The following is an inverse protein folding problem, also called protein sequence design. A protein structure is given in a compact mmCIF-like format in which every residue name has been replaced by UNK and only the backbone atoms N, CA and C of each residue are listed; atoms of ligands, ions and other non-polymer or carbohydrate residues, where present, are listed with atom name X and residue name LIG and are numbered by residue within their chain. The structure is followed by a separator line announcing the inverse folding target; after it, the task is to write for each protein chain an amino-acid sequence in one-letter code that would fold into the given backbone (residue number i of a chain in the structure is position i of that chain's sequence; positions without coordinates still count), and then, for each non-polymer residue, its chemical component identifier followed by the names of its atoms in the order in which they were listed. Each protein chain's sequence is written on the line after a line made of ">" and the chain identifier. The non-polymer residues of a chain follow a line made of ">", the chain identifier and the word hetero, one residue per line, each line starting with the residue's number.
data_IF_106321667254
#
_entry.id   IF_106321667254
#
_cell.length_a   1.000
_cell.length_b   1.000
_cell.length_c   1.000
_cell.angle_alpha   90.00
_cell.angle_beta   90.00
_cell.angle_gamma   90.00
#
_symmetry.space_group_name_H-M   'P 1'
#
loop_
_entity.id
_entity.type
_entity.pdbx_description
1 polymer ?
#
# COMPACT_ATOMS: atom_id res chain seq x y z
N UNK A 1 5.74 9.29 14.87
CA UNK A 1 6.88 9.09 14.20
C UNK A 1 6.79 7.39 13.85
N UNK A 2 6.57 6.53 12.85
CA UNK A 2 6.22 5.36 12.61
C UNK A 2 7.80 4.76 12.98
N UNK A 3 7.96 3.17 13.50
CA UNK A 3 9.39 2.94 13.50
C UNK A 3 9.84 2.21 11.84
N UNK A 4 8.92 2.14 11.35
CA UNK A 4 8.63 1.62 9.62
C UNK A 4 9.15 2.62 8.69
N UNK A 5 8.97 4.17 9.24
CA UNK A 5 9.76 5.25 8.19
C UNK A 5 11.55 4.97 7.92
N UNK A 6 11.64 4.98 9.45
CA UNK A 6 13.39 5.10 9.67
C UNK A 6 13.61 3.27 8.69
N UNK A 7 12.82 2.47 9.05
CA UNK A 7 13.38 1.27 8.55
C UNK A 7 13.58 0.94 6.88
N UNK A 8 12.12 1.87 6.60
CA UNK A 8 12.71 2.02 5.08
C UNK A 8 13.72 3.10 4.35
N UNK A 9 14.13 3.35 5.07
CA UNK A 9 15.23 4.74 4.40
C UNK A 9 16.63 3.62 5.00
N UNK A 10 16.69 3.06 5.88
CA UNK A 10 17.68 2.29 6.72
C UNK A 10 17.86 1.34 5.74
N UNK A 11 17.31 0.23 5.08
CA UNK A 11 17.04 -0.45 4.37
C UNK A 11 17.73 0.28 2.83
N UNK A 12 16.99 1.21 2.33
CA UNK A 12 17.38 1.51 0.95
C UNK A 12 18.63 1.98 0.76
N UNK A 13 19.11 2.52 2.28
CA UNK A 13 20.57 2.82 2.14
C UNK A 13 21.60 1.51 2.16
N UNK A 14 21.16 0.61 2.89
CA UNK A 14 22.12 -0.78 2.93
C UNK A 14 22.21 -1.42 2.10
N UNK A 15 21.41 -0.86 0.99
CA UNK A 15 21.12 -1.90 -0.39
C UNK A 15 21.78 -0.94 -1.28
N UNK A 16 21.96 0.28 -0.88
CA UNK A 16 22.18 1.80 -1.97
C UNK A 16 21.25 1.70 -3.08
N UNK A 17 19.83 1.64 -2.87
CA UNK A 17 19.22 2.00 -3.70
C UNK A 17 18.42 3.44 -3.60
N UNK A 18 18.30 4.15 -4.71
CA UNK A 18 17.31 5.14 -4.71
C UNK A 18 15.86 4.64 -5.50
N UNK A 19 14.62 5.00 -4.64
CA UNK A 19 13.64 4.35 -4.95
C UNK A 19 12.72 5.98 -6.03
N UNK A 20 12.54 4.82 -7.07
CA UNK A 20 11.87 5.76 -8.01
C UNK A 20 10.22 5.88 -7.57
N UNK A 21 9.74 4.68 -7.20
CA UNK A 21 8.15 4.17 -6.76
C UNK A 21 8.31 4.07 -5.34
N UNK A 22 7.27 4.48 -4.66
CA UNK A 22 7.07 3.67 -3.33
C UNK A 22 5.30 3.32 -3.62
N UNK A 23 5.31 2.05 -3.20
CA UNK A 23 3.86 1.67 -3.25
C UNK A 23 3.46 1.36 -1.69
N UNK A 24 2.46 1.95 -0.84
CA UNK A 24 2.04 1.41 0.30
C UNK A 24 0.25 1.45 0.52
N UNK A 25 0.49 0.86 1.28
CA UNK A 25 -1.30 0.07 2.16
C UNK A 25 -1.67 1.65 2.54
N UNK A 26 -2.75 2.02 2.44
CA UNK A 26 -3.95 2.74 2.70
C UNK A 26 -5.07 2.49 3.71
N UNK A 27 -5.40 2.53 4.68
CA UNK A 27 -6.46 2.98 5.58
C UNK A 27 -6.94 4.47 5.97
N UNK A 28 -7.23 4.55 6.92
CA UNK A 28 -6.91 6.00 7.59
C UNK A 28 -5.54 7.02 7.06
N UNK A 29 -4.96 6.22 6.57
CA UNK A 29 -3.80 7.13 6.40
C UNK A 29 -2.25 7.40 6.80
N UNK A 30 -2.70 7.11 8.43
CA UNK A 30 -1.42 7.23 9.13
C UNK A 30 -0.11 6.27 8.84
N UNK A 31 0.10 5.37 8.11
CA UNK A 31 1.30 4.99 7.74
C UNK A 31 1.85 5.44 6.62
N UNK A 32 0.97 5.51 5.82
CA UNK A 32 1.65 6.76 4.00
C UNK A 32 2.06 7.82 4.35
N UNK A 33 1.46 8.29 5.90
CA UNK A 33 1.70 10.12 6.07
C UNK A 33 2.90 10.21 6.67
N UNK A 34 3.42 9.00 7.58
CA UNK A 34 4.48 8.52 8.24
C UNK A 34 5.96 8.87 7.18
N UNK A 35 5.60 7.82 6.60
CA UNK A 35 6.88 7.19 5.65
C UNK A 35 7.06 8.04 4.11
N UNK A 36 5.43 8.64 3.73
CA UNK A 36 5.41 9.64 2.53
C UNK A 36 6.55 10.35 3.31
N UNK A 37 6.27 11.68 4.46
CA UNK A 37 6.98 12.42 4.76
C UNK A 37 9.07 12.21 5.12
N UNK A 38 8.92 10.77 5.63
CA UNK A 38 10.32 10.02 5.68
C UNK A 38 10.68 10.44 4.38
N UNK A 39 10.48 9.46 3.54
CA UNK A 39 11.14 9.24 1.91
C UNK A 39 10.99 10.68 1.33
N UNK A 40 9.97 11.62 1.27
CA UNK A 40 10.55 12.81 0.20
C UNK A 40 11.38 13.67 1.20
N UNK A 41 11.53 13.77 2.66
CA UNK A 41 12.52 14.27 3.18
C UNK A 41 14.28 13.80 2.51
N UNK A 42 14.24 12.94 1.96
CA UNK A 42 15.68 12.09 2.08
C UNK A 42 15.41 11.47 -0.04
N UNK A 43 14.68 11.39 -0.15
CA UNK A 43 14.49 11.42 -1.73
C UNK A 43 13.13 11.63 -2.43
N UNK A 44 12.89 13.36 -2.84
CA UNK A 44 12.26 14.23 -3.21
C UNK A 44 11.71 13.57 -4.21
N UNK A 45 12.26 12.96 -5.42
CA UNK A 45 11.64 12.65 -6.65
C UNK A 45 10.49 11.37 -6.58
N UNK A 46 10.69 10.65 -5.91
CA UNK A 46 10.18 9.86 -5.24
C UNK A 46 8.59 9.92 -5.90
N UNK A 47 8.10 8.98 -6.38
CA UNK A 47 6.72 9.09 -6.73
C UNK A 47 6.01 8.04 -5.23
N UNK A 48 5.34 8.78 -5.06
CA UNK A 48 4.55 7.85 -3.71
C UNK A 48 2.86 7.68 -4.74
N UNK A 49 2.37 6.44 -3.78
CA UNK A 49 1.13 6.19 -4.19
C UNK A 49 0.85 5.61 -3.07
N UNK A 50 -0.69 5.51 -2.63
CA UNK A 50 -1.67 4.97 -2.07
C UNK A 50 -2.06 3.87 -2.37
N UNK A 51 -2.31 2.96 -1.84
CA UNK A 51 -2.62 1.35 -2.65
C UNK A 51 -4.01 0.86 -1.38
N UNK A 52 -5.36 1.11 -1.82
CA UNK A 52 -5.94 0.42 -1.34
C UNK A 52 -7.28 -0.64 -2.09
N UNK A 53 -7.91 -1.14 -1.04
CA UNK A 53 -9.11 -2.22 -1.72
C UNK A 53 -9.57 -1.18 -2.72
N UNK A 54 -10.13 -2.28 -3.56
CA UNK A 54 -11.76 -1.40 -4.92
C UNK A 54 -12.92 -0.94 -3.60
N UNK A 55 -13.64 -0.09 -3.84
CA UNK A 55 -14.40 0.25 -2.79
C UNK A 55 -14.35 1.30 -1.99
N UNK A 56 -13.07 1.01 -1.27
CA UNK A 56 -12.64 1.52 -0.39
C UNK A 56 -11.29 2.29 -0.41
N UNK A 57 -11.21 2.74 -1.65
CA UNK A 57 -10.22 4.07 -2.20
C UNK A 57 -10.75 5.16 -1.88
N UNK A 58 -10.89 5.18 -0.52
CA UNK A 58 -11.22 6.69 -0.11
C UNK A 58 -10.58 8.05 -0.37
N UNK A 59 -8.62 7.31 0.08
CA UNK A 59 -7.71 8.48 0.07
C UNK A 59 -7.25 9.27 -1.57
N UNK A 60 -7.55 7.72 -2.77
CA UNK A 60 -7.43 8.13 -3.47
C UNK A 60 -8.55 8.96 -4.07
N UNK A 61 -9.70 8.50 -3.95
CA UNK A 61 -11.14 9.53 -4.32
C UNK A 61 -10.67 11.05 -3.67
N UNK A 62 -10.21 11.23 -2.77
CA UNK A 62 -9.90 12.16 -1.91
C UNK A 62 -8.95 13.61 -2.39
N UNK A 63 -7.84 12.35 -3.02
CA UNK A 63 -6.58 13.11 -3.60
C UNK A 63 -7.42 13.94 -5.15
N UNK A 64 -8.13 12.89 -5.93
CA UNK A 64 -8.49 13.61 -7.46
C UNK A 64 -9.46 14.84 -6.78
N UNK A 65 -10.10 14.50 -6.16
CA UNK A 65 -11.55 15.71 -5.93
C UNK A 65 -10.82 16.53 -5.03
N UNK A 66 -9.12 16.84 -4.64
CA UNK A 66 -8.94 17.71 -3.50
C UNK A 66 -9.48 18.19 -2.15
N UNK A 67 -10.44 17.35 -1.64
CA UNK A 67 -11.30 17.01 -0.83
C UNK A 67 -11.50 15.79 -0.19
N UNK A 68 -11.55 15.45 1.18
CA UNK A 68 -12.15 14.16 2.21
C UNK A 68 -13.41 13.83 1.40
N UNK A 69 -13.36 12.89 1.03
CA UNK A 69 -14.65 11.78 0.74
C UNK A 69 -14.85 10.86 1.27
N UNK A 70 -15.54 10.61 1.65
CA UNK A 70 -16.33 8.89 2.48
C UNK A 70 -16.82 8.37 1.08
N UNK A 71 -16.28 6.59 1.90
CA UNK A 71 -16.47 5.54 0.86
C UNK A 71 -18.24 4.87 1.39
N UNK A 72 -18.59 4.62 0.16
CA UNK A 72 -20.44 4.36 0.84
C UNK A 72 -20.55 3.00 1.49
N UNK A 73 -19.41 2.73 2.12
CA UNK A 73 -19.59 1.57 2.78
C UNK A 73 -20.35 0.16 2.81
N UNK A 74 -21.08 0.42 2.03
CA UNK A 74 -22.05 -0.69 0.89
C UNK A 74 -21.41 -2.20 0.76
N UNK A 75 -19.82 -1.68 0.65
CA UNK A 75 -19.38 -3.16 0.27
C UNK A 75 -18.27 -3.52 1.09
N UNK A 76 -17.67 -5.38 0.62
CA UNK A 76 -17.21 -5.68 1.44
C UNK A 76 -16.05 -6.23 0.81
N UNK A 77 -14.90 -5.97 1.90
CA UNK A 77 -13.51 -6.42 1.22
C UNK A 77 -12.73 -7.70 2.47
N UNK A 78 -11.59 -8.22 1.59
CA UNK A 78 -10.62 -9.37 2.97
C UNK A 78 -9.66 -8.31 3.86
N UNK A 79 -9.54 -7.60 2.35
CA UNK A 79 -8.41 -6.61 3.31
C UNK A 79 -8.89 -5.64 4.51
N UNK A 80 -9.70 -5.93 5.62
CA UNK A 80 -9.90 -5.40 7.41
C UNK A 80 -9.84 -4.69 7.92
N UNK A 81 -7.95 -4.80 7.71
CA UNK A 81 -7.33 -3.36 8.56
C UNK A 81 -7.60 -1.84 7.26
N UNK A 82 -8.25 -2.49 6.62
CA UNK A 82 -7.75 -0.91 5.77
C UNK A 82 -8.95 -0.18 5.02
N UNK A 83 -10.11 -1.31 6.02
CA UNK A 83 -11.68 -0.21 5.63
C UNK A 83 -12.14 1.22 6.47
N UNK A 84 -11.44 1.71 5.99
CA UNK A 84 -11.55 3.12 6.18
C UNK A 84 -13.05 3.77 5.53
N UNK A 85 -13.75 4.84 6.70
CA UNK A 85 -14.63 5.42 5.80
C UNK A 85 -14.39 6.41 5.11
N UNK A 86 -13.27 7.21 6.01
CA UNK A 86 -13.01 8.32 5.18
C UNK A 86 -11.67 8.16 5.58
N UNK A 87 -10.44 9.33 4.87
CA UNK A 87 -9.17 9.46 5.04
C UNK A 87 -9.20 10.29 6.34
N UNK A 88 -8.10 10.43 7.55
CA UNK A 88 -8.21 11.10 8.83
C UNK A 88 -7.62 12.80 8.12
N UNK A 89 -8.38 13.48 8.80
CA UNK A 89 -7.88 15.13 8.59
C UNK A 89 -6.60 15.42 8.48
N UNK A 90 -6.08 14.83 9.60
CA UNK A 90 -4.56 15.30 9.37
C UNK A 90 -3.64 14.80 8.58
N UNK A 91 -3.80 13.05 8.31
CA UNK A 91 -3.23 12.65 7.69
C UNK A 91 -3.19 12.81 6.05
N UNK A 92 -4.54 13.13 5.59
CA UNK A 92 -5.24 13.61 4.50
C UNK A 92 -4.39 14.83 4.23
N UNK A 93 -4.26 16.23 4.91
CA UNK A 93 -3.41 17.08 4.54
C UNK A 93 -1.94 16.50 4.22
N UNK A 94 -1.13 15.65 4.77
CA UNK A 94 0.43 14.90 4.85
C UNK A 94 -0.13 14.58 3.21
N UNK A 95 -0.77 13.53 3.15
CA UNK A 95 -0.31 13.01 2.41
C UNK A 95 -0.93 13.62 0.68
N UNK A 96 -2.02 14.74 0.82
CA UNK A 96 -2.22 16.10 -0.33
C UNK A 96 -1.06 16.57 -0.66
N UNK A 97 0.10 16.64 -0.48
CA UNK A 97 1.35 17.16 -0.40
C UNK A 97 2.10 16.09 -1.07
N UNK A 98 2.57 15.09 -0.31
CA UNK A 98 3.25 13.95 -0.58
C UNK A 98 3.16 12.89 -1.71
N UNK A 99 1.56 12.69 -1.85
CA UNK A 99 1.22 11.60 -2.70
C UNK A 99 1.38 12.14 -3.98
N UNK A 100 1.60 11.27 -5.32
CA UNK A 100 1.68 11.46 -6.27
C UNK A 100 -0.10 11.06 -7.42
N UNK A 101 -0.55 10.18 -6.59
CA UNK A 101 -2.19 9.88 -6.65
C UNK A 101 -2.35 8.14 -5.33
N UNK A 102 -3.45 8.33 -5.67
CA UNK A 102 -3.74 6.51 -5.05
C UNK A 102 -4.28 5.28 -5.94
N UNK A 103 -3.93 4.55 -6.38
CA UNK A 103 -4.88 3.15 -6.75
C UNK A 103 -5.17 2.12 -6.22
N UNK A 104 -5.93 1.38 -6.84
CA UNK A 104 -6.85 0.61 -6.04
C UNK A 104 -6.64 -0.75 -6.72
N UNK A 105 -6.86 -1.73 -6.03
CA UNK A 105 -6.72 -3.69 -5.94
C UNK A 105 -7.66 -3.78 -6.01
N UNK A 106 -8.01 -5.33 -6.28
CA UNK A 106 -9.11 -6.38 -5.99
C UNK A 106 -8.48 -7.23 -5.10
N UNK A 107 -9.64 -7.86 -3.98
CA UNK A 107 -9.73 -9.00 -3.09
C UNK A 107 -8.89 -9.32 -3.99
N UNK A 108 -8.68 -10.50 -5.17
CA UNK A 108 -8.06 -11.70 -5.85
C UNK A 108 -6.95 -11.48 -6.12
N UNK A 109 -6.22 -9.79 -6.36
CA UNK A 109 -5.19 -9.47 -6.69
C UNK A 109 -4.49 -9.22 -5.32
N UNK A 110 -4.92 -9.17 -4.01
CA UNK A 110 -4.32 -9.23 -2.63
C UNK A 110 -4.16 -10.48 -2.35
N UNK A 111 -4.95 -11.24 -3.03
CA UNK A 111 -4.63 -12.78 -2.55
C UNK A 111 -3.58 -13.74 -3.12
N UNK A 112 -3.25 -12.95 -4.76
CA UNK A 112 -2.62 -13.71 -5.80
C UNK A 112 -0.95 -13.15 -4.83
N UNK A 113 -1.15 -11.76 -4.22
CA UNK A 113 0.03 -10.90 -3.76
C UNK A 113 0.36 -11.84 -2.67
N UNK A 114 -0.40 -12.28 -1.93
CA UNK A 114 -0.03 -13.14 -0.52
C UNK A 114 0.48 -14.84 -0.63
N UNK A 115 0.33 -15.02 -1.75
CA UNK A 115 0.67 -16.10 -2.31
C UNK A 115 2.15 -15.98 -2.89
N UNK A 116 1.98 -14.93 -3.71
CA UNK A 116 3.37 -14.60 -4.13
C UNK A 116 4.82 -13.83 -3.10
N UNK A 117 4.08 -13.02 -2.25
CA UNK A 117 5.03 -13.09 -1.51
C UNK A 117 5.68 -13.90 -0.80
N UNK A 118 4.24 -15.13 0.00
CA UNK A 118 5.14 -16.88 0.62
C UNK A 118 5.49 -17.60 0.02
N UNK A 119 5.40 -17.52 -1.27
CA UNK A 119 6.06 -18.54 -2.16
C UNK A 119 7.75 -18.04 -2.71
N UNK A 120 7.70 -16.29 -2.93
CA UNK A 120 9.06 -16.06 -3.52
C UNK A 120 10.03 -15.70 -2.55
N UNK A 121 9.12 -14.89 -1.16
CA UNK A 121 10.09 -13.78 -0.35
C UNK A 121 9.83 -14.65 0.98
N UNK A 122 8.98 -15.83 1.23
CA UNK A 122 8.47 -16.38 2.31
C UNK A 122 8.56 -15.65 3.58
N UNK A 123 7.90 -14.47 3.30
CA UNK A 123 7.19 -13.60 3.82
C UNK A 123 5.53 -13.84 4.29
N UNK A 124 4.96 -14.01 5.56
CA UNK A 124 3.57 -14.00 5.46
C UNK A 124 2.66 -12.68 5.35
N UNK A 125 1.77 -12.83 4.52
CA UNK A 125 0.94 -11.04 4.39
C UNK A 125 -0.57 -11.33 4.65
N UNK A 126 -0.99 -10.87 5.45
CA UNK A 126 -2.40 -10.07 5.32
C UNK A 126 -2.96 -9.63 4.70
N UNK A 127 -4.27 -10.04 3.57
CA UNK A 127 -4.32 -8.70 2.65
C UNK A 127 -4.34 -7.26 2.32
N UNK A 128 -4.60 -6.75 3.52
CA UNK A 128 -4.30 -5.52 3.81
C UNK A 128 -2.85 -5.28 3.90
N UNK A 129 -1.89 -6.09 4.16
CA UNK A 129 -0.39 -6.10 4.36
C UNK A 129 0.30 -6.16 3.14
N UNK A 130 -0.60 -6.95 1.77
CA UNK A 130 -0.29 -7.55 0.17
C UNK A 130 -0.75 -6.87 -0.49
N UNK A 131 -1.46 -5.44 -0.53
CA UNK A 131 -2.06 -4.55 -1.27
C UNK A 131 -0.90 -3.65 -2.34
N UNK A 132 0.11 -3.41 -1.49
CA UNK A 132 0.80 -2.78 -2.01
C UNK A 132 2.14 -3.69 -3.06
N UNK A 133 2.34 -4.87 -2.68
CA UNK A 133 2.42 -5.97 -4.13
C UNK A 133 1.73 -6.28 -4.68
N UNK A 134 0.66 -6.42 -4.37
CA UNK A 134 -0.83 -6.52 -5.52
C UNK A 134 -0.63 -5.27 -6.67
N UNK A 135 -0.16 -4.09 -6.29
CA UNK A 135 -0.21 -3.28 -7.00
C UNK A 135 0.50 -3.14 -8.04
N UNK A 136 2.31 -3.79 -7.23
CA UNK A 136 3.28 -3.83 -8.63
C UNK A 136 3.32 -4.70 -9.28
N UNK A 137 2.07 -6.38 -9.11
CA UNK A 137 2.26 -7.37 -9.56
C UNK A 137 1.60 -6.97 -10.61
N UNK A 138 0.03 -6.44 -10.40
CA UNK A 138 -0.53 -5.71 -11.11
C UNK A 138 -1.05 -5.00 -12.37
N UNK A 139 0.65 -4.60 -12.46
CA UNK A 139 0.61 -3.27 -12.89
C UNK A 139 -0.14 -1.67 -12.98
N UNK A 140 -0.55 -1.59 -12.01
CA UNK A 140 -1.72 -0.40 -11.34
C UNK A 140 -0.67 0.68 -11.77
N UNK A 141 1.16 0.93 -11.65
CA UNK A 141 1.80 1.95 -12.34
C UNK A 141 2.27 1.66 -12.68
N UNK A 142 3.14 2.18 -13.75
CA UNK A 142 4.36 1.96 -14.85
C UNK A 142 5.55 1.63 -13.90
N UNK A 143 5.60 0.36 -13.70
CA UNK A 143 6.90 -0.24 -12.83
C UNK A 143 8.05 -0.06 -13.41
N UNK A 144 8.35 -0.54 -14.88
CA UNK A 144 9.56 -1.10 -16.02
C UNK A 144 10.88 0.23 -15.78
N UNK A 145 11.67 -0.58 -15.52
CA UNK A 145 12.96 0.00 -15.39
C UNK A 145 13.00 0.79 -14.47
N UNK A 146 12.14 0.60 -12.92
CA UNK A 146 12.02 1.49 -12.51
C UNK A 146 12.16 0.59 -10.61
N UNK A 147 12.69 1.43 -9.81
CA UNK A 147 13.22 1.21 -8.33
C UNK A 147 12.52 1.11 -7.69
N UNK A 148 11.22 0.09 -7.00
CA UNK A 148 10.11 -0.04 -6.52
C UNK A 148 10.08 -0.69 -5.64
N UNK A 149 10.02 0.57 -4.24
CA UNK A 149 9.60 0.24 -2.49
C UNK A 149 7.99 -0.60 -2.61
N UNK A 150 8.12 -1.89 -2.23
CA UNK A 150 6.85 -1.82 -1.84
C UNK A 150 6.59 -1.85 -0.25
N UNK A 151 6.32 -1.38 0.20
CA UNK A 151 6.04 -1.90 2.10
C UNK A 151 4.81 -2.85 2.28
N UNK A 152 5.38 -3.67 2.20
CA UNK A 152 5.05 -5.04 3.35
C UNK A 152 4.91 -4.89 4.65
N UNK A 153 3.76 -4.43 4.87
CA UNK A 153 2.77 -3.69 6.44
C UNK A 153 2.85 -4.80 7.24
N UNK A 154 1.45 -5.76 7.45
CA UNK A 154 1.53 -6.40 8.22
C UNK A 154 1.24 -8.08 7.98
N UNK A 155 1.06 -9.23 8.76
CA UNK A 155 0.98 -10.65 8.60
C UNK A 155 0.39 -11.28 9.78
N UNK A 156 -0.97 -10.31 10.45
CA UNK A 156 -1.67 -10.98 11.09
C UNK A 156 -2.57 -11.40 10.41
N UNK A 157 -2.83 -12.52 9.36
CA UNK A 157 -3.84 -13.18 8.45
C UNK A 157 -4.51 -14.08 9.58
N UNK A 158 -6.14 -14.08 8.76
CA UNK A 158 -6.96 -15.47 9.09
C UNK A 158 -6.16 -16.48 8.70
N UNK A 159 -6.34 -17.72 9.31
CA UNK A 159 -6.12 -19.29 8.61
C UNK A 159 -6.98 -19.62 7.46
N UNK A 160 -8.33 -19.41 7.42
CA UNK A 160 -8.71 -19.28 6.16
C UNK A 160 -8.98 -18.62 4.90
N UNK A 161 -8.48 -17.74 5.33
CA UNK A 161 -8.06 -16.44 3.97
C UNK A 161 -6.69 -16.92 3.85
N UNK A 162 -5.67 -16.85 4.27
CA UNK A 162 -4.03 -18.34 4.24
C UNK A 162 -4.33 -19.30 3.22
N UNK A 163 -5.03 -19.76 3.70
CA UNK A 163 -5.47 -21.29 2.58
C UNK A 163 -5.97 -20.98 1.31
N UNK A 164 -6.91 -19.93 1.26
CA UNK A 164 -7.30 -19.83 0.16
C UNK A 164 -6.37 -18.71 -0.53
N UNK A 165 -5.55 -18.26 -0.43
CA UNK A 165 -4.48 -17.60 -1.06
C UNK A 165 -3.16 -18.66 -1.48
N UNK A 166 -3.38 -19.19 -0.82
CA UNK A 166 -2.17 -20.76 -1.73
C UNK A 166 -3.26 -21.45 -2.83
N UNK A 167 -4.11 -21.39 -2.48
CA UNK A 167 -5.08 -21.85 -4.28
C UNK A 167 -4.46 -20.88 -5.16
N UNK A 168 -4.40 -19.70 -4.86
CA UNK A 168 -4.57 -18.83 -6.20
C UNK A 168 -3.36 -19.26 -6.92
N UNK A 169 -3.45 -18.65 -8.47
CA UNK A 169 -1.97 -18.56 -9.11
C UNK A 169 -0.99 -17.68 -8.86
N UNK A 170 0.18 -17.84 -9.21
CA UNK A 170 1.10 -17.09 -9.16
C UNK A 170 1.74 -16.66 -9.85
N UNK A 171 2.20 -15.08 -10.44
CA UNK A 171 2.88 -14.31 -11.26
C UNK A 171 4.05 -14.98 -11.34
#
# INVERSE_FOLDING_TARGET
>A
MCIRDRECIEQLEEINVIPDIVLCCCGGGGLIAGISTAIKTKFDNAKIYSVEPEYFDDTKISLEKNKIVSNSMKHKSICDALLAEKPGNITFNINKINLTSGVSVSDDEALIAMNTAFKHFKIVLEPGGAVALAAAISEKVKIKNKNILVIASGGNVDKNIFKNCLKTETI
#
